data_IF_355647319662
#
_entry.id   IF_355647319662
#
_cell.length_a   1.000
_cell.length_b   1.000
_cell.length_c   1.000
_cell.angle_alpha   90.00
_cell.angle_beta   90.00
_cell.angle_gamma   90.00
#
_symmetry.space_group_name_H-M   'P 1'
#
loop_
_entity.id
_entity.type
_entity.pdbx_description
1 polymer ?
#
# COMPACT_ATOMS: atom_id res chain seq x y z
N UNK A 1 22.73 5.64 18.73
CA UNK A 1 21.85 6.43 16.81
C UNK A 1 20.52 6.60 17.75
N UNK A 2 19.82 5.02 18.31
CA UNK A 2 18.44 4.94 18.79
C UNK A 2 18.08 5.51 20.03
N UNK A 3 19.00 6.24 20.92
CA UNK A 3 19.32 6.64 22.05
C UNK A 3 19.20 8.29 22.03
N UNK A 4 18.60 9.03 22.80
CA UNK A 4 16.64 9.00 22.89
C UNK A 4 16.28 8.84 21.11
N UNK A 5 15.02 7.86 21.81
CA UNK A 5 14.55 7.25 20.23
C UNK A 5 14.27 8.28 19.01
N UNK A 6 15.02 8.17 17.96
CA UNK A 6 14.48 9.33 17.20
C UNK A 6 13.65 9.57 16.52
N UNK A 7 13.06 8.09 16.03
CA UNK A 7 11.57 7.87 15.40
C UNK A 7 10.29 8.57 16.26
N UNK A 8 9.84 9.25 15.51
CA UNK A 8 8.54 9.76 16.09
C UNK A 8 6.90 8.88 15.86
N UNK A 9 5.69 9.50 16.48
CA UNK A 9 4.52 8.49 16.55
C UNK A 9 4.79 6.93 16.84
N UNK A 10 5.82 6.61 17.61
CA UNK A 10 5.37 5.37 18.14
C UNK A 10 6.62 4.42 16.92
N UNK A 11 7.58 5.04 16.73
CA UNK A 11 8.13 4.24 15.61
C UNK A 11 9.60 3.38 16.09
N UNK A 12 10.07 2.34 15.90
CA UNK A 12 10.84 1.45 15.89
C UNK A 12 12.29 2.34 15.36
N UNK A 13 13.06 2.22 16.17
CA UNK A 13 14.73 2.72 15.92
C UNK A 13 15.16 1.40 15.61
N UNK A 14 15.78 1.20 14.36
CA UNK A 14 16.68 0.17 14.41
C UNK A 14 18.15 0.54 13.85
N UNK A 15 19.34 -0.50 13.95
CA UNK A 15 20.53 0.00 13.37
C UNK A 15 20.26 0.15 11.72
N UNK A 16 20.85 1.11 10.75
CA UNK A 16 20.62 1.07 9.45
C UNK A 16 21.86 -0.24 9.09
N UNK A 17 21.76 -0.72 7.99
CA UNK A 17 23.10 -1.63 7.29
C UNK A 17 24.49 -0.56 7.28
N UNK A 18 24.32 0.60 6.73
CA UNK A 18 25.02 1.72 6.47
C UNK A 18 25.95 2.06 8.32
N UNK A 19 26.80 2.03 8.11
CA UNK A 19 27.88 2.08 9.27
C UNK A 19 27.61 3.53 9.77
N UNK A 20 27.21 3.41 10.89
CA UNK A 20 26.73 5.17 11.68
C UNK A 20 25.66 5.46 11.37
N UNK A 21 24.76 4.85 10.93
CA UNK A 21 23.08 5.18 10.56
C UNK A 21 22.18 4.34 11.79
N UNK A 22 20.97 5.24 11.32
CA UNK A 22 19.81 4.61 12.11
C UNK A 22 18.89 3.95 10.77
N UNK A 23 17.64 3.43 10.83
CA UNK A 23 16.80 3.13 10.70
C UNK A 23 14.81 3.52 11.47
N UNK A 24 13.76 4.00 10.72
CA UNK A 24 13.05 3.83 11.82
C UNK A 24 12.19 3.12 10.67
N UNK A 25 11.34 2.17 11.75
CA UNK A 25 10.12 1.06 11.39
C UNK A 25 9.03 1.71 11.93
N UNK A 26 8.28 2.61 10.61
CA UNK A 26 7.00 2.98 11.27
C UNK A 26 5.55 2.11 11.41
N UNK A 27 4.61 2.70 12.49
CA UNK A 27 3.51 2.13 12.10
C UNK A 27 2.58 2.43 11.52
N UNK A 28 1.80 1.72 11.12
CA UNK A 28 0.47 2.05 10.64
C UNK A 28 -0.23 3.46 10.39
N UNK A 29 -0.01 3.95 9.48
CA UNK A 29 -0.61 5.89 9.25
C UNK A 29 0.72 7.09 9.34
N UNK A 30 1.84 6.34 9.33
CA UNK A 30 3.13 6.94 9.82
C UNK A 30 3.94 6.63 8.28
N UNK A 31 4.91 7.88 8.12
CA UNK A 31 5.98 7.64 7.21
C UNK A 31 7.27 8.46 7.29
N UNK A 32 8.52 8.75 6.45
CA UNK A 32 9.16 9.75 6.29
C UNK A 32 10.08 8.84 7.45
N UNK A 33 11.81 9.26 7.23
CA UNK A 33 12.41 8.97 8.08
C UNK A 33 12.98 8.56 9.17
N UNK A 34 11.96 9.40 9.97
CA UNK A 34 11.32 10.13 11.29
C UNK A 34 10.08 9.56 11.64
N UNK A 35 9.49 8.72 10.78
CA UNK A 35 7.69 8.66 11.08
C UNK A 35 7.27 9.93 11.26
N UNK A 36 7.58 11.03 11.05
CA UNK A 36 6.84 12.27 11.08
C UNK A 36 5.74 13.08 10.45
N UNK A 37 5.68 12.24 9.20
CA UNK A 37 5.01 11.98 7.91
C UNK A 37 3.45 11.22 7.91
N UNK A 38 2.64 11.73 7.67
CA UNK A 38 0.95 10.89 7.95
C UNK A 38 1.29 9.85 6.72
N UNK A 39 1.13 8.54 6.76
CA UNK A 39 1.81 7.33 5.75
C UNK A 39 0.50 7.31 4.92
N UNK A 40 0.66 7.51 3.59
CA UNK A 40 -0.55 7.48 2.54
C UNK A 40 -0.60 5.59 1.82
N UNK A 41 -0.58 4.75 2.59
CA UNK A 41 -0.37 3.60 1.73
C UNK A 41 -1.66 2.63 1.79
N UNK A 42 -2.16 3.09 0.62
CA UNK A 42 -3.83 2.60 0.60
C UNK A 42 -3.67 0.73 -0.01
N UNK A 43 -2.33 0.74 0.18
CA UNK A 43 -2.13 -0.93 -0.23
C UNK A 43 -2.19 -1.76 1.16
N UNK A 44 -2.14 -1.04 2.41
CA UNK A 44 -1.75 -1.30 3.54
C UNK A 44 -3.00 -1.16 4.60
N UNK A 45 -4.39 -0.82 3.68
CA UNK A 45 -5.59 -0.45 4.67
C UNK A 45 -5.73 -1.73 5.57
N UNK A 46 -5.70 -1.92 6.64
CA UNK A 46 -6.13 -3.18 8.02
C UNK A 46 -7.05 -3.55 7.64
N UNK A 47 -8.08 -3.71 7.07
CA UNK A 47 -9.62 -4.57 8.19
C UNK A 47 -8.34 -5.92 8.32
N UNK A 48 -8.07 -5.89 9.18
CA UNK A 48 -7.30 -7.44 10.05
C UNK A 48 -6.30 -8.42 9.26
N UNK A 49 -5.42 -8.06 8.68
CA UNK A 49 -5.05 -8.68 7.75
C UNK A 49 -3.22 -8.54 8.64
N UNK A 50 -2.90 -9.34 9.64
CA UNK A 50 -2.05 -9.28 10.28
C UNK A 50 -0.71 -10.34 9.73
N UNK A 51 -0.68 -10.93 8.20
CA UNK A 51 0.55 -10.99 7.52
C UNK A 51 0.73 -11.19 6.81
N UNK A 52 1.33 -10.31 5.95
CA UNK A 52 2.09 -10.01 4.56
C UNK A 52 1.64 -11.06 3.27
N UNK A 53 1.52 -12.40 3.90
CA UNK A 53 0.77 -13.49 2.58
C UNK A 53 0.02 -13.40 2.17
N UNK A 54 -1.04 -12.81 2.51
CA UNK A 54 -2.68 -12.96 2.00
C UNK A 54 -3.00 -12.43 0.98
N UNK A 55 -2.42 -12.97 -0.36
CA UNK A 55 -3.23 -12.17 -1.27
C UNK A 55 -4.77 -11.82 -1.40
N UNK A 56 -5.55 -12.55 -0.18
CA UNK A 56 -7.05 -12.81 -0.46
C UNK A 56 -7.31 -11.78 0.96
N UNK A 57 -6.90 -11.12 0.91
CA UNK A 57 -7.51 -9.58 1.80
C UNK A 57 -8.70 -8.86 1.35
N UNK A 58 -9.40 -9.09 0.00
CA UNK A 58 -9.55 -8.76 -0.75
C UNK A 58 -10.98 -8.05 -0.80
N UNK A 59 -10.91 -7.02 0.30
CA UNK A 59 -12.01 -6.50 0.75
C UNK A 59 -11.46 -5.18 0.25
N UNK A 60 -9.87 -5.25 0.10
CA UNK A 60 -8.98 -4.17 -0.27
C UNK A 60 -9.79 -3.48 -1.30
N UNK A 61 -8.79 -2.33 -1.72
CA UNK A 61 -8.88 -0.90 -3.10
C UNK A 61 -8.94 -2.07 -4.56
N UNK A 62 -8.11 -2.85 -4.93
CA UNK A 62 -8.37 -3.37 -6.19
C UNK A 62 -9.69 -4.47 -5.74
N UNK A 63 -10.81 -4.65 -6.84
CA UNK A 63 -11.40 -5.41 -6.71
C UNK A 63 -10.85 -6.88 -7.89
N UNK A 64 -11.44 -8.21 -7.75
CA UNK A 64 -11.76 -8.71 -8.54
C UNK A 64 -10.25 -9.51 -9.06
N UNK A 65 -9.56 -9.50 -7.79
CA UNK A 65 -8.00 -10.31 -7.70
C UNK A 65 -7.08 -9.33 -8.87
N UNK A 66 -7.21 -8.15 -8.15
CA UNK A 66 -6.48 -6.98 -8.51
C UNK A 66 -5.16 -7.23 -7.59
N UNK A 67 -3.93 -6.36 -8.31
CA UNK A 67 -2.77 -6.43 -7.22
C UNK A 67 -2.91 -5.26 -6.94
N UNK A 68 -3.00 -4.59 -5.92
CA UNK A 68 -2.56 -3.39 -5.48
C UNK A 68 -0.85 -3.03 -5.25
N UNK A 69 -1.11 -2.05 -5.94
CA UNK A 69 0.93 -1.35 -5.79
C UNK A 69 0.72 0.18 -4.88
N UNK A 70 1.16 0.92 -4.01
CA UNK A 70 1.02 1.87 -3.37
C UNK A 70 2.12 2.61 -4.56
N UNK A 71 1.60 3.52 -4.59
CA UNK A 71 1.88 4.64 -5.62
C UNK A 71 1.41 5.88 -5.45
N UNK A 72 2.55 6.83 -5.02
CA UNK A 72 2.70 7.96 -4.33
C UNK A 72 2.07 9.06 -5.54
N UNK A 73 2.74 8.98 -6.70
CA UNK A 73 2.14 9.73 -7.86
C UNK A 73 0.94 9.71 -8.67
N UNK A 74 0.14 8.58 -8.27
CA UNK A 74 -0.88 8.10 -8.87
C UNK A 74 -2.42 9.00 -7.45
N UNK A 75 -3.08 9.48 -8.26
CA UNK A 75 -4.41 9.97 -7.49
C UNK A 75 -4.57 8.84 -5.90
N UNK A 76 -4.95 9.74 -5.00
CA UNK A 76 -5.17 8.40 -3.90
C UNK A 76 -4.09 7.60 -3.76
N UNK A 77 -2.45 7.79 -3.96
CA UNK A 77 -1.21 7.21 -3.20
C UNK A 77 -1.55 5.45 -3.87
N UNK A 78 -2.25 5.24 -4.88
CA UNK A 78 -2.09 3.68 -5.27
C UNK A 78 -2.46 2.97 -6.64
N UNK A 79 -2.66 2.70 -7.19
CA UNK A 79 -2.05 1.59 -8.39
C UNK A 79 -2.82 0.73 -8.27
N UNK A 80 -3.76 0.22 -9.51
CA UNK A 80 -3.99 -1.55 -9.54
C UNK A 80 -3.89 -2.01 -10.73
N UNK A 81 -2.99 -2.99 -10.69
CA UNK A 81 -2.37 -3.73 -11.70
C UNK A 81 -4.02 -4.99 -12.14
N UNK A 82 -4.98 -5.03 -13.28
CA UNK A 82 -6.02 -5.82 -13.08
C UNK A 82 -5.52 -7.33 -14.07
N UNK A 83 -5.74 -7.67 -13.40
CA UNK A 83 -6.22 -9.64 -14.16
C UNK A 83 -7.00 -9.39 -15.46
N UNK A 84 -6.44 -10.21 -16.69
CA UNK A 84 -7.29 -10.01 -17.91
C UNK A 84 -8.86 -10.36 -17.83
N UNK A 85 -9.72 -9.73 -18.23
CA UNK A 85 -11.16 -9.01 -18.12
C UNK A 85 -11.12 -8.26 -16.99
N UNK A 86 -10.56 -7.34 -16.75
CA UNK A 86 -11.00 -6.46 -15.68
C UNK A 86 -10.16 -5.17 -15.63
N UNK A 87 -11.05 -3.90 -16.27
CA UNK A 87 -10.21 -2.95 -16.47
C UNK A 87 -11.11 -1.84 -14.98
N UNK A 88 -10.70 -0.73 -15.33
CA UNK A 88 -10.78 0.80 -14.50
C UNK A 88 -10.01 0.28 -13.24
N UNK A 89 -9.65 1.81 -12.61
CA UNK A 89 -8.93 2.21 -11.09
C UNK A 89 -8.97 1.06 -10.27
N UNK A 90 -9.96 0.36 -10.06
CA UNK A 90 -10.31 -0.84 -9.34
C UNK A 90 -10.50 -1.96 -9.42
N UNK A 91 -10.17 -2.55 -10.67
CA UNK A 91 -10.61 -3.49 -11.67
C UNK A 91 -11.75 -4.02 -11.59
N UNK A 92 -12.64 -2.67 -11.16
CA UNK A 92 -14.06 -2.99 -11.31
C UNK A 92 -15.01 -2.81 -12.37
N UNK A 93 -14.48 -2.97 -13.37
CA UNK A 93 -15.33 -2.81 -15.25
C UNK A 93 -14.60 -4.34 -15.53
N UNK A 94 -15.45 -4.64 -16.36
CA UNK A 94 -15.41 -6.35 -16.80
C UNK A 94 -14.85 -5.37 -18.55
N UNK A 95 -13.68 -6.36 -19.04
CA UNK A 95 -13.50 -5.98 -20.21
C UNK A 95 -14.15 -6.44 -21.48
N UNK A 96 -14.98 -7.39 -21.22
CA UNK A 96 -16.01 -7.68 -22.10
C UNK A 96 -17.11 -6.98 -22.32
N UNK A 97 -17.34 -5.75 -21.45
CA UNK A 97 -18.17 -4.47 -21.39
C UNK A 97 -17.26 -3.31 -23.16
N UNK A 98 -16.82 -4.14 -24.32
CA UNK A 98 -17.11 -3.32 -25.18
C UNK A 98 -18.41 -3.65 -25.00
N UNK A 99 -19.23 -2.22 -25.56
CA UNK A 99 -20.82 -2.49 -26.07
C UNK A 99 -21.59 -3.30 -26.82
N UNK A 100 -21.73 -4.55 -26.62
CA UNK A 100 -22.40 -5.47 -27.27
C UNK A 100 -23.53 -4.72 -27.98
N UNK A 101 -23.09 -4.03 -29.06
CA UNK A 101 -24.31 -3.66 -30.48
C UNK A 101 -24.85 -5.01 -30.69
N UNK A 102 -25.28 -6.16 -30.32
CA UNK A 102 -26.13 -6.65 -30.71
C UNK A 102 -26.46 -6.42 -32.36
N UNK A 103 -26.20 -6.69 -33.32
CA UNK A 103 -27.07 -6.50 -34.71
C UNK A 103 -28.27 -6.54 -34.81
#
# INVERSE_FOLDING_TARGET
MCSPNPCQNGGLCEPASESGDFACRCPPGWSGRWCHAPGNRPCQLTDNAANWSDANASRGVCLNNGVCRNDALSWGGFECSCPSEWTGRLCQLREFAACSVEL
#
